data_IF_547687484035
#
_entry.id   IF_547687484035
#
_cell.length_a   1.000
_cell.length_b   1.000
_cell.length_c   1.000
_cell.angle_alpha   90.00
_cell.angle_beta   90.00
_cell.angle_gamma   90.00
#
_symmetry.space_group_name_H-M   'P 1'
#
loop_
_entity.id
_entity.type
_entity.pdbx_description
1 polymer ?
#
# COMPACT_ATOMS: atom_id res chain seq x y z
N UNK A 1 -52.19 9.69 17.74
CA UNK A 1 -52.95 10.57 17.32
C UNK A 1 -52.84 11.56 18.50
N UNK A 2 -52.78 12.70 18.44
CA UNK A 2 -52.77 13.93 19.56
C UNK A 2 -53.89 14.08 19.81
N UNK A 3 -54.36 13.87 20.92
CA UNK A 3 -55.72 13.94 21.71
C UNK A 3 -56.80 15.41 21.12
N UNK A 4 -56.37 16.18 21.09
CA UNK A 4 -57.05 17.26 20.23
C UNK A 4 -57.73 17.16 18.57
N UNK A 5 -56.62 16.41 18.05
CA UNK A 5 -57.19 16.22 16.54
C UNK A 5 -58.29 15.40 17.01
N UNK A 6 -57.81 14.75 17.27
CA UNK A 6 -59.39 13.09 17.67
C UNK A 6 -60.93 13.95 17.84
N UNK A 7 -60.85 14.94 19.09
CA UNK A 7 -62.00 16.07 19.27
C UNK A 7 -62.48 16.23 18.60
N UNK A 8 -61.42 17.34 17.28
CA UNK A 8 -61.89 18.18 16.15
C UNK A 8 -63.23 17.30 15.19
N UNK A 9 -62.02 16.15 15.07
CA UNK A 9 -62.96 15.37 14.23
C UNK A 9 -63.86 14.67 14.55
N UNK A 10 -64.22 14.11 15.40
CA UNK A 10 -66.03 13.98 16.31
C UNK A 10 -66.74 14.94 16.39
N UNK A 11 -66.30 15.83 16.97
CA UNK A 11 -67.44 17.18 17.03
C UNK A 11 -67.58 17.80 15.52
N UNK A 12 -66.86 17.92 14.27
CA UNK A 12 -66.94 17.81 12.95
C UNK A 12 -68.27 16.73 12.59
N UNK A 13 -67.80 15.61 12.82
CA UNK A 13 -69.09 14.27 12.20
C UNK A 13 -70.63 14.75 12.58
N UNK A 14 -70.51 15.04 14.19
CA UNK A 14 -71.43 15.12 14.75
C UNK A 14 -72.46 16.19 13.62
N UNK A 15 -71.70 17.38 13.38
CA UNK A 15 -72.13 18.12 12.81
C UNK A 15 -73.06 17.86 11.39
N UNK A 16 -72.87 17.05 10.64
CA UNK A 16 -73.18 16.50 9.42
C UNK A 16 -72.19 17.32 8.39
N UNK A 17 -70.95 17.95 8.95
CA UNK A 17 -69.81 18.57 7.58
C UNK A 17 -68.94 18.04 7.16
N UNK A 18 -69.09 16.78 6.63
CA UNK A 18 -68.44 15.54 5.63
C UNK A 18 -67.29 16.42 4.95
N UNK A 19 -67.63 17.36 4.45
CA UNK A 19 -66.41 18.40 3.55
C UNK A 19 -65.57 19.34 4.11
N UNK A 20 -65.94 19.80 5.63
CA UNK A 20 -64.77 19.59 6.60
C UNK A 20 -64.03 18.60 6.81
N UNK A 21 -64.73 18.25 7.38
CA UNK A 21 -64.19 16.53 8.03
C UNK A 21 -63.00 15.85 6.88
N UNK A 22 -63.14 15.73 5.87
CA UNK A 22 -62.11 15.28 5.01
C UNK A 22 -60.90 16.28 4.84
N UNK A 23 -61.23 17.42 4.81
CA UNK A 23 -60.15 18.66 4.59
C UNK A 23 -59.13 18.47 5.73
N UNK A 24 -59.50 18.40 7.13
CA UNK A 24 -59.10 17.84 8.16
C UNK A 24 -58.20 16.60 8.40
N UNK A 25 -59.07 15.77 8.18
CA UNK A 25 -58.44 14.38 7.60
C UNK A 25 -57.36 14.25 6.85
N UNK A 26 -57.57 14.86 5.33
CA UNK A 26 -56.04 15.07 4.62
C UNK A 26 -54.83 15.86 5.59
N UNK A 27 -55.07 17.25 6.03
CA UNK A 27 -54.15 17.83 7.23
C UNK A 27 -53.82 17.15 7.83
N UNK A 28 -54.09 16.24 8.64
CA UNK A 28 -53.66 15.53 9.62
C UNK A 28 -52.64 14.48 8.80
N UNK A 29 -52.98 13.75 8.11
CA UNK A 29 -52.14 12.62 7.59
C UNK A 29 -50.67 13.86 6.55
N UNK A 30 -50.95 14.98 5.98
CA UNK A 30 -49.96 15.86 5.58
C UNK A 30 -49.04 16.14 6.35
N UNK A 31 -49.10 16.04 7.65
CA UNK A 31 -48.59 16.67 9.17
C UNK A 31 -47.80 15.03 9.21
N UNK A 32 -48.92 13.47 9.59
CA UNK A 32 -48.03 12.86 10.25
C UNK A 32 -46.68 12.79 9.01
N UNK A 33 -47.31 12.58 7.90
CA UNK A 33 -46.25 12.27 6.42
C UNK A 33 -44.77 13.38 6.67
N UNK A 34 -44.93 14.67 6.98
CA UNK A 34 -43.89 15.11 7.35
C UNK A 34 -43.02 15.24 8.51
N UNK A 35 -43.73 14.59 9.53
CA UNK A 35 -43.42 14.37 11.01
C UNK A 35 -42.18 12.98 10.31
N UNK A 36 -42.61 11.94 9.72
CA UNK A 36 -42.28 10.71 9.03
C UNK A 36 -40.46 11.44 8.50
N UNK A 37 -40.98 12.47 7.60
CA UNK A 37 -39.55 12.03 6.40
C UNK A 37 -38.76 13.83 7.19
N UNK A 38 -38.99 15.00 8.25
CA UNK A 38 -38.13 15.15 9.20
C UNK A 38 -37.34 14.16 9.77
N UNK A 39 -38.32 13.22 10.07
CA UNK A 39 -37.33 11.83 11.20
C UNK A 39 -36.09 11.18 10.43
N UNK A 40 -36.98 11.10 9.28
CA UNK A 40 -35.73 10.35 8.36
C UNK A 40 -34.34 10.99 7.89
N UNK A 41 -35.32 12.15 7.74
CA UNK A 41 -33.94 13.75 6.95
C UNK A 41 -32.78 13.30 8.49
N UNK A 42 -33.15 13.88 9.60
CA UNK A 42 -32.69 14.01 10.28
C UNK A 42 -31.73 12.31 11.08
N UNK A 43 -32.08 11.36 11.07
CA UNK A 43 -31.63 10.09 11.04
C UNK A 43 -30.39 10.16 10.14
N UNK A 44 -31.09 10.38 8.70
CA UNK A 44 -29.75 10.61 7.57
C UNK A 44 -28.98 11.37 7.49
N UNK A 45 -28.84 12.31 8.01
CA UNK A 45 -28.08 13.76 8.70
C UNK A 45 -26.69 13.46 9.50
N UNK A 46 -27.08 12.42 10.53
CA UNK A 46 -26.81 11.81 11.98
C UNK A 46 -26.07 11.05 10.69
N UNK A 47 -26.41 9.89 10.41
CA UNK A 47 -25.69 8.55 9.64
C UNK A 47 -24.50 9.58 8.99
N UNK A 48 -24.57 10.78 8.24
CA UNK A 48 -23.87 11.11 7.47
C UNK A 48 -22.75 11.83 7.91
N UNK A 49 -23.04 12.53 9.50
CA UNK A 49 -21.66 12.77 10.05
C UNK A 49 -21.13 11.85 11.01
N UNK A 50 -21.33 10.88 11.15
CA UNK A 50 -21.10 9.70 11.73
C UNK A 50 -19.97 8.96 10.45
N UNK A 51 -20.22 8.65 9.60
CA UNK A 51 -19.46 8.59 8.27
C UNK A 51 -18.73 9.47 8.15
N UNK A 52 -18.69 10.89 7.97
CA UNK A 52 -17.89 11.61 7.44
C UNK A 52 -17.01 11.44 8.49
N UNK A 53 -16.93 11.84 10.05
CA UNK A 53 -16.04 12.02 11.00
C UNK A 53 -14.92 10.51 10.91
N UNK A 54 -15.84 9.12 10.50
CA UNK A 54 -14.76 8.04 10.45
C UNK A 54 -13.83 7.41 9.26
N UNK A 55 -14.36 8.69 8.18
CA UNK A 55 -13.90 8.80 6.79
C UNK A 55 -12.79 9.81 6.97
N UNK A 56 -12.86 10.98 7.99
CA UNK A 56 -11.69 11.88 8.56
C UNK A 56 -10.58 11.00 9.20
N UNK A 57 -10.74 10.26 10.31
CA UNK A 57 -10.16 9.12 10.63
C UNK A 57 -9.32 8.06 10.12
N UNK A 58 -9.93 7.62 9.23
CA UNK A 58 -9.34 6.95 7.72
C UNK A 58 -8.47 7.27 7.20
N UNK A 59 -8.86 8.35 6.76
CA UNK A 59 -7.28 9.84 5.94
C UNK A 59 -6.12 9.92 6.84
N UNK A 60 -6.46 10.13 8.21
CA UNK A 60 -5.14 10.51 8.64
C UNK A 60 -4.63 8.63 9.38
N UNK A 61 -5.22 7.60 9.42
CA UNK A 61 -4.42 6.61 9.58
C UNK A 61 -3.97 6.17 7.96
N UNK A 62 -4.34 6.78 6.73
CA UNK A 62 -3.75 6.52 5.64
C UNK A 62 -3.06 6.99 5.55
N UNK A 63 -2.56 8.50 5.79
CA UNK A 63 -1.56 9.29 5.88
C UNK A 63 -0.32 8.62 6.78
N UNK A 64 -0.71 8.26 8.00
CA UNK A 64 0.30 7.28 8.87
C UNK A 64 0.76 6.03 7.92
N UNK A 65 0.26 5.11 7.53
CA UNK A 65 0.58 4.20 6.75
C UNK A 65 1.24 4.64 5.51
N UNK A 66 1.13 5.77 4.71
CA UNK A 66 1.82 5.97 3.28
C UNK A 66 3.19 6.80 3.96
N UNK A 67 3.48 7.33 5.28
CA UNK A 67 4.51 8.01 5.55
C UNK A 67 5.46 7.33 6.01
N UNK A 68 4.76 6.21 6.66
CA UNK A 68 5.85 4.66 7.31
C UNK A 68 6.27 4.24 5.74
N UNK A 69 5.65 3.91 4.47
CA UNK A 69 6.17 3.48 3.63
C UNK A 69 7.01 3.78 2.82
N UNK A 70 6.64 5.75 2.30
CA UNK A 70 7.33 6.06 1.60
C UNK A 70 9.02 6.13 2.19
N UNK A 71 8.88 6.37 3.45
CA UNK A 71 10.17 6.28 4.17
C UNK A 71 11.34 5.49 4.22
N UNK A 72 10.58 4.06 4.42
CA UNK A 72 10.93 2.41 3.80
C UNK A 72 11.77 2.64 3.28
N UNK A 73 10.82 2.78 1.28
CA UNK A 73 10.80 2.96 0.31
C UNK A 73 12.64 3.86 -0.13
N UNK A 74 12.61 4.56 0.66
CA UNK A 74 14.06 5.68 0.41
C UNK A 74 15.08 4.93 0.74
N UNK A 75 14.91 4.34 2.07
CA UNK A 75 15.92 3.36 2.47
C UNK A 75 16.23 2.24 1.81
N UNK A 76 15.13 1.57 1.08
CA UNK A 76 15.28 0.39 0.03
C UNK A 76 16.46 0.87 -0.57
N UNK A 77 15.11 2.32 -1.44
CA UNK A 77 15.98 2.66 -3.06
C UNK A 77 17.66 3.01 -3.06
N UNK A 78 17.84 3.85 -1.28
CA UNK A 78 19.37 3.95 -1.37
C UNK A 78 20.26 2.68 -1.21
N UNK A 79 19.68 1.74 -0.34
CA UNK A 79 20.33 0.36 -0.16
C UNK A 79 20.63 -0.37 -1.43
N UNK A 80 19.77 -0.13 -2.51
CA UNK A 80 19.83 -0.69 -3.86
C UNK A 80 21.08 0.38 -4.98
N UNK A 81 20.94 1.51 -4.29
CA UNK A 81 21.77 2.80 -5.40
C UNK A 81 23.35 1.93 -5.08
N UNK A 82 23.51 1.80 -3.59
CA UNK A 82 24.86 1.32 -3.23
C UNK A 82 25.20 -0.14 -3.47
N UNK A 83 24.34 -1.22 -3.68
CA UNK A 83 24.33 -2.65 -4.26
C UNK A 83 24.34 -2.48 -5.59
N UNK A 84 24.18 -1.58 -6.32
CA UNK A 84 23.91 -1.19 -7.87
C UNK A 84 25.71 -0.76 -8.17
N UNK A 85 25.93 -0.01 -7.30
CA UNK A 85 27.69 0.22 -7.56
C UNK A 85 28.36 -0.70 -7.39
N UNK A 86 28.21 -1.50 -6.75
CA UNK A 86 29.28 -2.59 -6.39
C UNK A 86 28.91 -3.78 -7.34
N UNK A 87 27.85 -4.12 -7.80
CA UNK A 87 27.61 -4.84 -8.34
C UNK A 87 28.09 -4.50 -10.24
N UNK A 88 27.73 -2.79 -10.20
CA UNK A 88 28.82 -2.72 -11.28
C UNK A 88 30.20 -2.68 -11.72
N UNK A 89 30.84 -2.31 -10.08
CA UNK A 89 32.36 -3.10 -10.11
C UNK A 89 32.67 -4.26 -10.68
N UNK A 90 31.83 -4.88 -10.28
CA UNK A 90 32.23 -6.37 -10.66
C UNK A 90 31.76 -6.68 -12.02
N UNK A 91 30.72 -5.95 -12.20
CA UNK A 91 30.35 -6.45 -13.86
C UNK A 91 32.06 -5.34 -14.70
N UNK A 92 32.34 -4.57 -14.52
CA UNK A 92 32.62 -3.56 -15.34
C UNK A 92 34.16 -4.23 -14.88
N UNK A 93 34.35 -5.54 -14.49
CA UNK A 93 36.04 -5.78 -13.58
C UNK A 93 36.92 -4.54 -12.95
N UNK A 94 36.18 -3.87 -13.18
CA UNK A 94 36.79 -2.46 -12.31
C UNK A 94 37.63 -2.56 -10.65
N UNK A 95 37.46 -4.39 -10.42
CA UNK A 95 37.99 -4.65 -8.89
C UNK A 95 39.31 -5.42 -9.61
N UNK A 96 40.20 -5.34 -9.18
CA UNK A 96 41.78 -5.16 -9.45
C UNK A 96 41.80 -6.65 -8.16
N UNK A 97 42.72 -7.65 -9.16
CA UNK A 97 43.11 -8.90 -8.55
C UNK A 97 43.62 -8.59 -7.03
N UNK A 98 44.97 -7.98 -6.62
CA UNK A 98 45.33 -7.12 -5.70
C UNK A 98 44.05 -6.82 -4.84
N UNK A 99 42.73 -6.65 -4.36
CA UNK A 99 41.94 -6.62 -3.58
C UNK A 99 41.34 -7.46 -3.29
N UNK A 100 40.90 -8.48 -3.91
CA UNK A 100 40.24 -10.15 -3.27
C UNK A 100 41.80 -10.97 -2.69
N UNK A 101 43.30 -10.40 -3.05
CA UNK A 101 43.98 -11.27 -2.46
C UNK A 101 44.03 -10.66 -1.07
N UNK A 102 43.72 -9.80 -0.62
CA UNK A 102 43.91 -9.45 0.90
C UNK A 102 42.92 -9.91 1.41
N UNK A 103 41.92 -10.49 1.20
CA UNK A 103 40.93 -11.31 1.88
C UNK A 103 41.15 -12.68 2.28
N UNK A 104 41.20 -12.57 3.91
CA UNK A 104 41.65 -14.46 4.46
C UNK A 104 40.44 -13.91 5.13
N UNK A 105 40.88 -15.40 6.43
CA UNK A 105 39.65 -15.92 7.22
C UNK A 105 39.49 -15.20 8.07
N UNK A 106 40.76 -13.78 8.69
CA UNK A 106 40.47 -12.62 9.32
C UNK A 106 38.97 -11.63 9.31
N UNK A 107 39.13 -11.51 7.78
CA UNK A 107 38.58 -10.27 7.59
C UNK A 107 37.53 -9.94 6.28
N UNK A 108 37.19 -12.06 5.92
CA UNK A 108 35.91 -12.20 4.89
C UNK A 108 34.97 -11.52 5.43
N UNK A 109 34.57 -11.62 6.76
CA UNK A 109 32.99 -11.47 7.63
C UNK A 109 33.33 -9.68 7.46
N UNK A 110 33.63 -8.93 6.99
CA UNK A 110 33.97 -7.64 6.91
C UNK A 110 33.64 -7.61 5.16
N UNK A 111 33.96 -7.93 4.48
CA UNK A 111 33.95 -7.88 3.34
C UNK A 111 32.52 -8.18 2.65
N UNK A 112 31.67 -6.47 2.65
CA UNK A 112 30.22 -6.39 1.85
C UNK A 112 30.51 -7.17 0.26
N UNK A 113 31.15 -6.86 -0.38
CA UNK A 113 31.46 -7.27 -1.60
C UNK A 113 30.92 -8.78 -1.64
N UNK A 114 31.63 -9.90 -0.99
CA UNK A 114 31.76 -11.29 -1.11
C UNK A 114 30.58 -11.82 -0.28
N UNK A 115 29.55 -10.83 -0.21
CA UNK A 115 28.27 -11.62 0.55
C UNK A 115 27.01 -11.76 -0.39
N UNK A 116 26.72 -12.69 -0.92
CA UNK A 116 25.37 -12.40 -1.57
C UNK A 116 24.82 -11.09 -2.31
N UNK A 117 25.56 -10.67 -3.21
CA UNK A 117 25.37 -9.60 -4.45
C UNK A 117 23.92 -10.25 -5.02
N UNK A 118 23.93 -11.22 -5.75
CA UNK A 118 22.54 -12.02 -6.41
C UNK A 118 21.93 -12.79 -5.62
N UNK A 119 22.16 -12.91 -4.42
CA UNK A 119 21.53 -14.68 -3.77
C UNK A 119 20.36 -13.57 -2.51
N UNK A 120 20.19 -12.60 -2.15
CA UNK A 120 19.42 -11.82 -1.34
C UNK A 120 18.90 -10.86 -1.91
N UNK A 121 17.44 -10.61 -1.40
CA UNK A 121 16.99 -9.20 -1.88
C UNK A 121 15.94 -8.52 -0.05
N UNK A 122 15.47 -7.18 -0.25
CA UNK A 122 15.08 -6.72 0.99
C UNK A 122 13.48 -6.61 -0.05
N UNK A 123 12.49 -7.56 0.67
CA UNK A 123 11.36 -7.42 0.52
C UNK A 123 10.39 -6.02 1.36
N UNK A 124 9.41 -5.82 0.53
CA UNK A 124 9.03 -4.35 1.21
C UNK A 124 7.25 -4.85 1.37
N UNK A 125 6.44 -4.82 2.05
CA UNK A 125 4.69 -5.17 2.39
C UNK A 125 4.19 -3.74 2.70
N UNK A 126 3.60 -3.37 1.56
CA UNK A 126 3.39 -2.02 1.68
C UNK A 126 2.10 -1.81 3.27
N UNK A 127 1.58 -0.88 3.86
CA UNK A 127 0.98 -0.85 4.78
C UNK A 127 -0.49 -0.34 4.44
N UNK A 128 -2.04 -1.56 4.56
CA UNK A 128 -2.50 -1.21 3.85
C UNK A 128 -4.16 -1.17 5.04
N UNK A 129 -3.64 -1.00 6.14
CA UNK A 129 -4.93 -0.62 7.38
C UNK A 129 -5.53 0.03 7.23
N UNK A 130 -5.15 1.49 6.99
CA UNK A 130 -6.11 2.48 6.70
C UNK A 130 -6.97 2.21 4.94
N UNK A 131 -6.17 1.61 4.41
CA UNK A 131 -7.21 1.54 2.99
C UNK A 131 -8.54 0.13 3.65
N UNK A 132 -7.96 -0.59 4.58
CA UNK A 132 -8.91 -1.86 4.88
C UNK A 132 -10.50 -1.00 5.35
N UNK A 133 -9.91 -0.10 6.34
CA UNK A 133 -11.07 0.79 6.64
C UNK A 133 -11.86 1.67 5.71
N UNK A 134 -11.01 1.88 4.64
CA UNK A 134 -11.80 2.91 3.40
C UNK A 134 -12.81 2.19 2.51
N UNK A 135 -12.59 0.97 2.74
CA UNK A 135 -13.13 0.12 1.83
C UNK A 135 -14.54 -0.18 2.24
N UNK A 136 -14.69 -0.44 3.85
CA UNK A 136 -15.82 -0.58 4.92
C UNK A 136 -16.65 0.69 4.65
N UNK A 137 -15.62 1.81 4.38
CA UNK A 137 -16.71 3.06 4.54
C UNK A 137 -17.46 3.38 3.61
N UNK A 138 -16.50 2.96 2.06
CA UNK A 138 -16.91 3.04 0.80
C UNK A 138 -18.27 2.34 0.62
N UNK A 139 -18.25 1.18 1.10
CA UNK A 139 -19.32 0.19 0.78
C UNK A 139 -20.71 0.53 1.37
N UNK A 140 -20.78 1.52 2.56
CA UNK A 140 -21.74 1.94 3.14
C UNK A 140 -22.43 3.44 2.72
N UNK A 141 -21.08 4.28 2.43
CA UNK A 141 -21.48 5.78 1.64
C UNK A 141 -21.72 5.73 0.10
N UNK A 142 -21.57 4.25 -0.75
CA UNK A 142 -21.46 4.94 -2.14
C UNK A 142 -20.37 5.32 -2.73
N UNK A 143 -19.64 5.25 -3.95
CA UNK A 143 -18.70 5.32 -4.14
C UNK A 143 -19.29 6.29 -5.62
N UNK A 144 -18.35 7.59 -5.67
CA UNK A 144 -18.53 8.52 -6.92
C UNK A 144 -17.44 8.38 -7.85
N UNK A 145 -16.98 8.10 -9.16
CA UNK A 145 -16.39 7.86 -9.68
C UNK A 145 -14.95 9.49 -9.37
N UNK A 146 -13.90 9.51 -9.35
CA UNK A 146 -13.40 10.71 -9.20
C UNK A 146 -12.79 11.56 -7.73
N UNK A 147 -13.38 10.71 -6.50
CA UNK A 147 -13.46 10.80 -5.65
C UNK A 147 -12.33 10.85 -4.88
N UNK A 148 -11.63 10.96 -3.75
CA UNK A 148 -10.86 10.96 -3.38
C UNK A 148 -10.39 9.45 -2.67
N UNK A 149 -12.04 8.96 -1.91
CA UNK A 149 -11.74 7.47 -2.13
C UNK A 149 -11.33 6.24 -3.38
N UNK A 150 -12.00 6.49 -4.14
CA UNK A 150 -12.11 6.38 -5.47
C UNK A 150 -10.90 6.27 -5.97
N UNK A 151 -9.77 7.28 -6.31
CA UNK A 151 -8.13 7.30 -6.15
C UNK A 151 -7.52 6.69 -5.30
N UNK A 152 -7.66 7.03 -3.67
CA UNK A 152 -7.10 5.73 -2.99
C UNK A 152 -7.02 4.03 -3.06
N UNK A 153 -8.74 3.95 -3.52
CA UNK A 153 -8.40 2.80 -3.95
C UNK A 153 -8.16 2.28 -5.06
N UNK A 154 -8.07 2.97 -6.26
CA UNK A 154 -7.27 2.48 -7.22
C UNK A 154 -5.67 2.16 -6.97
N UNK A 155 -5.21 3.44 -6.41
CA UNK A 155 -3.69 3.37 -6.07
C UNK A 155 -3.25 2.03 -5.25
N UNK A 156 -4.09 1.50 -4.10
CA UNK A 156 -4.12 0.57 -3.36
C UNK A 156 -4.53 -0.60 -4.42
N UNK A 157 -5.67 -0.65 -5.06
CA UNK A 157 -5.61 -2.14 -6.24
C UNK A 157 -4.49 -2.13 -7.18
N UNK A 158 -3.84 -1.33 -7.89
CA UNK A 158 -3.01 -1.57 -8.47
C UNK A 158 -1.07 -1.20 -7.81
N UNK A 159 -1.03 -0.72 -7.36
CA UNK A 159 0.44 -0.49 -6.52
C UNK A 159 1.06 -1.86 -5.94
N UNK A 160 0.08 -2.36 -5.28
CA UNK A 160 0.96 -3.49 -4.27
C UNK A 160 1.29 -4.84 -4.71
N UNK A 161 0.13 -5.08 -6.02
CA UNK A 161 0.23 -6.72 -6.60
C UNK A 161 1.25 -6.09 -7.38
N UNK A 162 1.54 -4.82 -7.99
CA UNK A 162 3.03 -4.58 -8.85
C UNK A 162 3.73 -5.23 -7.98
N UNK A 163 3.83 -4.32 -7.14
CA UNK A 163 5.47 -4.98 -6.12
C UNK A 163 5.32 -6.17 -5.89
N UNK A 164 4.35 -6.57 -5.42
CA UNK A 164 4.06 -8.26 -5.17
C UNK A 164 4.93 -9.03 -6.32
N UNK A 165 4.40 -8.68 -7.49
CA UNK A 165 4.99 -9.65 -8.60
C UNK A 165 6.74 -9.29 -8.79
N UNK A 166 7.25 -8.16 -8.17
CA UNK A 166 8.81 -8.07 -8.85
C UNK A 166 9.38 -8.53 -7.62
N UNK A 167 8.45 -8.62 -6.22
CA UNK A 167 9.12 -9.34 -4.98
C UNK A 167 9.22 -11.02 -5.58
N UNK A 168 8.39 -11.45 -6.11
CA UNK A 168 8.28 -12.94 -6.35
C UNK A 168 9.09 -13.08 -7.61
N UNK A 169 9.80 -11.93 -8.63
CA UNK A 169 10.46 -12.36 -9.78
C UNK A 169 11.93 -12.43 -8.89
N UNK A 170 11.94 -11.68 -7.78
CA UNK A 170 13.06 -11.82 -7.10
C UNK A 170 13.55 -12.60 -6.68
N UNK A 171 12.52 -13.01 -5.48
CA UNK A 171 12.38 -14.39 -4.90
C UNK A 171 13.25 -15.39 -6.10
N UNK A 172 12.56 -15.54 -6.96
CA UNK A 172 12.46 -16.88 -8.13
C UNK A 172 14.07 -16.43 -8.14
N UNK A 173 14.62 -15.60 -9.16
CA UNK A 173 15.82 -15.54 -9.26
C UNK A 173 17.14 -15.53 -8.09
N UNK A 174 16.71 -15.00 -7.22
CA UNK A 174 17.80 -15.22 -5.76
C UNK A 174 17.55 -17.01 -5.80
N UNK A 175 16.66 -17.54 -5.45
CA UNK A 175 16.76 -18.99 -5.59
C UNK A 175 17.33 -19.27 -6.22
N UNK A 176 17.19 -19.47 -7.71
CA UNK A 176 17.86 -20.02 -9.20
C UNK A 176 19.59 -19.74 -8.69
N UNK A 177 20.35 -18.55 -8.21
CA UNK A 177 21.32 -18.18 -8.05
C UNK A 177 21.98 -19.14 -7.36
N UNK A 178 21.41 -19.59 -5.33
CA UNK A 178 21.48 -20.33 -4.80
C UNK A 178 21.59 -21.43 -5.70
N UNK A 179 20.85 -22.12 -6.09
CA UNK A 179 21.11 -23.64 -6.33
C UNK A 179 22.12 -23.93 -7.61
N UNK A 180 22.43 -22.55 -8.20
CA UNK A 180 23.83 -22.71 -8.97
C UNK A 180 24.56 -22.40 -8.48
N UNK A 181 25.14 -21.91 -7.34
CA UNK A 181 25.80 -22.38 -6.15
C UNK A 181 26.05 -23.64 -5.72
N UNK A 182 25.38 -24.47 -5.45
CA UNK A 182 25.28 -26.14 -5.41
C UNK A 182 26.24 -26.65 -5.96
N UNK A 183 26.40 -26.48 -7.47
CA UNK A 183 27.34 -27.35 -7.94
C UNK A 183 28.79 -27.35 -7.57
N UNK A 184 29.30 -26.26 -6.94
CA UNK A 184 30.98 -26.00 -6.40
C UNK A 184 30.78 -26.56 -5.02
N UNK A 185 31.77 -27.22 -5.37
CA UNK A 185 32.61 -27.46 -3.63
C UNK A 185 33.06 -26.41 -2.67
N UNK A 186 32.89 -25.30 -2.89
CA UNK A 186 32.75 -24.06 -1.66
C UNK A 186 31.51 -23.87 -1.46
N UNK A 187 30.39 -24.65 -1.71
CA UNK A 187 28.87 -24.09 -1.29
C UNK A 187 28.72 -24.21 -0.11
N UNK A 188 29.19 -25.22 1.15
CA UNK A 188 28.92 -25.15 2.13
C UNK A 188 29.77 -23.84 2.92
N UNK A 189 30.83 -24.24 2.32
CA UNK A 189 31.71 -22.91 3.10
C UNK A 189 30.97 -21.57 2.98
N UNK A 190 30.85 -21.16 1.34
CA UNK A 190 29.80 -20.25 1.51
C UNK A 190 28.52 -20.07 2.17
N UNK A 191 27.79 -21.14 2.88
CA UNK A 191 26.37 -20.85 3.34
C UNK A 191 26.84 -20.84 4.63
N UNK A 192 27.81 -21.59 5.17
CA UNK A 192 28.16 -21.66 6.69
C UNK A 192 28.98 -19.43 6.78
N UNK A 193 29.12 -18.76 5.77
CA UNK A 193 30.14 -17.75 5.44
C UNK A 193 31.23 -17.90 6.33
N UNK A 194 31.93 -19.15 5.96
CA UNK A 194 33.17 -19.59 5.73
C UNK A 194 33.93 -18.76 4.69
N UNK A 195 35.72 -18.29 4.71
CA UNK A 195 36.05 -17.92 3.88
C UNK A 195 36.50 -19.23 3.18
N UNK A 196 36.21 -19.43 1.91
CA UNK A 196 36.89 -19.78 0.40
C UNK A 196 37.70 -19.45 -0.57
N UNK A 197 38.77 -19.08 -0.85
CA UNK A 197 39.46 -18.82 -2.21
C UNK A 197 38.99 -19.28 -3.14
N UNK A 198 38.61 -20.33 -3.84
CA UNK A 198 37.82 -21.10 -4.91
C UNK A 198 36.50 -19.85 -5.15
N UNK A 199 35.75 -19.58 -4.10
CA UNK A 199 34.45 -19.13 -4.17
C UNK A 199 34.66 -17.16 -4.63
N UNK A 200 35.87 -16.51 -3.83
CA UNK A 200 36.40 -15.19 -4.05
C UNK A 200 37.05 -15.42 -5.34
N UNK A 201 37.77 -16.05 -5.90
CA UNK A 201 37.94 -16.28 -7.88
C UNK A 201 37.05 -16.34 -8.57
N UNK A 202 35.59 -17.50 -8.10
CA UNK A 202 34.36 -17.32 -8.63
C UNK A 202 33.86 -15.93 -8.92
N UNK A 203 33.55 -15.56 -8.01
CA UNK A 203 32.78 -14.20 -7.79
C UNK A 203 33.48 -12.97 -8.34
N UNK A 204 34.80 -12.70 -8.78
CA UNK A 204 35.71 -11.89 -9.06
C UNK A 204 36.13 -11.95 -10.75
N UNK A 205 36.14 -13.34 -10.42
CA UNK A 205 36.87 -13.59 -11.83
C UNK A 205 35.77 -14.25 -13.14
N UNK A 206 34.49 -15.23 -12.72
CA UNK A 206 33.91 -16.00 -13.31
C UNK A 206 32.98 -15.39 -14.40
N UNK A 207 32.52 -15.52 -15.23
CA UNK A 207 31.99 -14.97 -16.30
C UNK A 207 30.18 -15.13 -15.99
N UNK A 208 30.40 -16.19 -15.59
CA UNK A 208 29.05 -16.96 -15.19
C UNK A 208 28.18 -16.03 -14.03
N UNK A 209 29.03 -15.73 -12.61
CA UNK A 209 28.64 -14.59 -11.66
C UNK A 209 28.58 -13.23 -12.14
N UNK A 210 29.38 -12.99 -13.24
CA UNK A 210 29.18 -11.56 -13.88
C UNK A 210 27.37 -11.78 -14.56
N UNK A 211 27.46 -12.73 -15.93
CA UNK A 211 25.83 -13.23 -16.02
C UNK A 211 25.11 -13.04 -15.21
N UNK A 212 24.99 -13.65 -13.99
CA UNK A 212 24.07 -14.04 -12.63
C UNK A 212 23.57 -12.44 -12.09
N UNK A 213 24.42 -11.71 -12.26
CA UNK A 213 24.51 -10.31 -11.56
C UNK A 213 24.21 -9.38 -13.08
N UNK A 214 24.06 -9.35 -13.65
CA UNK A 214 23.47 -8.67 -14.71
C UNK A 214 22.07 -9.12 -15.07
N UNK A 215 21.34 -10.58 -14.70
CA UNK A 215 20.65 -10.77 -14.58
C UNK A 215 19.40 -10.64 -13.35
N UNK A 216 20.44 -10.37 -12.53
CA UNK A 216 19.89 -10.20 -11.20
C UNK A 216 19.43 -8.75 -11.29
N UNK A 217 20.12 -8.26 -11.74
CA UNK A 217 20.52 -6.46 -11.55
C UNK A 217 19.21 -6.04 -12.85
N UNK A 218 18.73 -6.77 -13.90
CA UNK A 218 17.88 -6.51 -14.48
C UNK A 218 16.12 -6.61 -13.87
N UNK A 219 16.40 -7.94 -13.03
CA UNK A 219 14.98 -7.75 -12.09
C UNK A 219 15.01 -6.71 -11.24
N UNK A 220 16.01 -6.35 -10.50
CA UNK A 220 16.10 -5.43 -9.58
C UNK A 220 15.79 -3.78 -9.77
N UNK A 221 16.37 -3.33 -11.03
CA UNK A 221 16.81 -1.90 -11.03
C UNK A 221 15.43 -1.64 -12.37
N UNK A 222 15.27 -2.55 -13.58
CA UNK A 222 14.03 -2.46 -14.26
C UNK A 222 12.41 -2.25 -13.81
N UNK A 223 12.70 -2.81 -12.52
CA UNK A 223 10.80 -3.50 -12.47
C UNK A 223 11.36 -3.12 -10.79
N UNK A 224 11.93 -3.75 -9.68
CA UNK A 224 11.56 -3.82 -8.66
C UNK A 224 11.65 -1.72 -7.98
N UNK A 225 12.90 -1.94 -8.12
CA UNK A 225 13.71 0.04 -7.54
C UNK A 225 12.46 0.62 -8.31
N UNK A 226 12.14 0.42 -9.85
CA UNK A 226 11.60 1.81 -10.54
C UNK A 226 10.32 1.55 -10.33
N UNK A 227 9.30 0.75 -9.61
CA UNK A 227 8.23 0.62 -9.24
C UNK A 227 7.97 0.66 -7.87
N UNK A 228 9.03 0.66 -7.49
CA UNK A 228 9.33 1.61 -6.19
C UNK A 228 9.03 2.96 -6.05
N UNK A 229 10.12 3.25 -6.69
CA UNK A 229 9.65 4.63 -6.63
C UNK A 229 8.86 5.22 -7.28
N UNK A 230 8.15 4.57 -8.61
CA UNK A 230 7.24 5.28 -8.73
C UNK A 230 5.95 4.94 -7.72
N UNK A 231 5.53 3.94 -6.85
CA UNK A 231 4.59 3.97 -5.54
C UNK A 231 5.32 4.90 -4.55
N UNK A 232 5.97 5.33 -4.01
CA UNK A 232 6.39 6.43 -3.34
C UNK A 232 5.88 7.84 -4.33
N UNK A 233 5.78 7.96 -5.63
CA UNK A 233 5.64 9.05 -5.72
C UNK A 233 4.15 9.30 -5.75
N UNK A 234 3.74 8.29 -6.42
CA UNK A 234 2.04 8.39 -6.05
C UNK A 234 1.60 8.18 -4.85
N UNK A 235 2.33 7.72 -3.76
CA UNK A 235 2.09 8.01 -2.34
C UNK A 235 2.32 9.21 -1.89
N UNK A 236 3.15 10.16 -2.46
CA UNK A 236 2.86 11.69 -2.07
C UNK A 236 2.05 12.52 -2.69
N UNK A 237 1.36 12.03 -3.71
CA UNK A 237 0.26 12.39 -4.22
C UNK A 237 -0.74 12.46 -3.41
N UNK A 238 -1.54 10.74 -3.06
CA UNK A 238 -2.13 10.72 -2.55
C UNK A 238 -2.25 11.34 -1.09
N UNK A 239 -1.05 11.52 -0.22
CA UNK A 239 -1.13 12.32 1.09
C UNK A 239 -0.89 13.67 0.47
N UNK A 240 -0.69 14.51 -0.32
CA UNK A 240 -1.15 16.01 -0.70
C UNK A 240 -2.46 16.06 -0.91
N UNK A 241 -3.49 14.96 -1.42
CA UNK A 241 -4.42 14.90 -1.69
C UNK A 241 -5.35 14.88 -0.68
N UNK A 242 -5.44 13.93 0.68
CA UNK A 242 -5.57 13.61 1.96
C UNK A 242 -5.30 15.30 2.77
N UNK A 243 -4.27 15.86 2.57
CA UNK A 243 -3.83 17.06 3.28
C UNK A 243 -4.78 17.91 3.25
N UNK A 244 -5.18 18.28 1.45
CA UNK A 244 -5.80 19.38 1.00
C UNK A 244 -7.75 18.81 1.36
N UNK A 245 -7.86 17.46 1.55
CA UNK A 245 -9.33 16.82 2.27
C UNK A 245 -9.33 17.46 3.48
N UNK A 246 -8.50 17.30 4.21
CA UNK A 246 -8.56 17.13 6.04
C UNK A 246 -8.62 18.68 6.33
N UNK A 247 -8.51 19.88 5.12
CA UNK A 247 -8.22 21.28 5.36
C UNK A 247 -9.38 21.43 5.30
N UNK A 248 -10.23 21.32 4.69
CA UNK A 248 -11.10 21.75 3.75
C UNK A 248 -12.46 21.97 5.37
N UNK A 249 -12.72 23.44 5.64
CA UNK A 249 -13.41 23.74 6.47
C UNK A 249 -14.95 23.32 6.12
#
# INVERSE_FOLDING_TARGET
MIKFFRKIRQNLLMENKTGKYFKYAIGEIVLVVIGILLALQINTWNNNQIAKKQLKETYEQIQTDLKADTTNIAQIVKLYDEKDKRIQNIIDRKIKSSFYDTINSLNYKDCKICITESTNFVEIKPITKGYGLLKNIIAVIGNTSDSLPDKIEQFYTNGPPILESDIQSLKNITFKNVETHQQYSWFVDWAEKKYNKEFLSYIFESQEYRNQLARYRIMYKRNYIRNLKYYRELSIEILDLIEMELNKK
#
